data_IF_473703656745
#
_entry.id   IF_473703656745
#
_cell.length_a   1.000
_cell.length_b   1.000
_cell.length_c   1.000
_cell.angle_alpha   90.00
_cell.angle_beta   90.00
_cell.angle_gamma   90.00
#
_symmetry.space_group_name_H-M   'P 1'
#
loop_
_entity.id
_entity.type
_entity.pdbx_description
1 polymer ?
#
# COMPACT_ATOMS: atom_id res chain seq x y z
N UNK A 1 -11.23 39.87 -1.42
CA UNK A 1 -12.60 39.07 -0.70
C UNK A 1 -11.96 39.42 0.73
N UNK A 2 -12.07 40.31 1.72
CA UNK A 2 -11.69 40.53 3.14
C UNK A 2 -12.57 40.22 3.73
N UNK A 3 -11.68 38.88 3.99
CA UNK A 3 -11.97 38.00 5.55
C UNK A 3 -11.55 39.13 6.96
N UNK A 4 -12.13 40.27 6.94
CA UNK A 4 -12.41 40.76 8.24
C UNK A 4 -13.53 39.77 9.26
N UNK A 5 -12.79 39.18 9.94
CA UNK A 5 -13.89 38.28 11.75
C UNK A 5 -13.13 37.71 11.62
N UNK A 6 -13.72 36.90 12.88
CA UNK A 6 -13.39 35.72 13.51
C UNK A 6 -13.48 34.22 13.27
N UNK A 7 -14.79 34.55 12.01
CA UNK A 7 -14.94 33.89 11.37
C UNK A 7 -14.23 33.32 9.82
N UNK A 8 -13.67 34.30 9.80
CA UNK A 8 -12.33 34.05 8.49
C UNK A 8 -11.53 33.28 8.79
N UNK A 9 -10.80 33.34 9.65
CA UNK A 9 -9.82 32.54 10.16
C UNK A 9 -10.10 31.56 10.82
N UNK A 10 -11.44 31.00 11.03
CA UNK A 10 -11.98 29.40 11.23
C UNK A 10 -12.24 28.73 9.94
N UNK A 11 -12.52 29.27 9.01
CA UNK A 11 -12.66 29.21 7.73
C UNK A 11 -11.45 28.60 7.26
N UNK A 12 -10.60 29.81 7.39
CA UNK A 12 -9.18 29.04 6.64
C UNK A 12 -8.68 28.18 7.06
N UNK A 13 -8.49 28.00 8.92
CA UNK A 13 -8.14 27.02 9.55
C UNK A 13 -8.85 25.58 8.62
N UNK A 14 -9.90 25.56 8.82
CA UNK A 14 -10.77 24.30 8.33
C UNK A 14 -10.07 23.70 6.93
N UNK A 15 -9.83 24.89 6.19
CA UNK A 15 -9.74 24.42 4.79
C UNK A 15 -8.04 24.02 4.75
N UNK A 16 -7.21 24.68 5.70
CA UNK A 16 -6.04 23.86 5.68
C UNK A 16 -6.20 23.01 6.50
N UNK A 17 -6.92 22.08 7.47
CA UNK A 17 -6.80 20.76 7.62
C UNK A 17 -7.74 20.08 7.07
N UNK A 18 -7.96 20.76 5.98
CA UNK A 18 -8.74 19.55 5.41
C UNK A 18 -8.08 19.09 3.79
N UNK A 19 -6.85 19.93 3.42
CA UNK A 19 -6.08 19.61 2.66
C UNK A 19 -4.88 18.86 3.30
N UNK A 20 -4.62 19.20 4.32
CA UNK A 20 -3.71 18.34 5.31
C UNK A 20 -3.70 17.19 5.42
N UNK A 21 -5.16 17.03 5.70
CA UNK A 21 -5.92 15.45 5.81
C UNK A 21 -5.42 14.89 4.54
N UNK A 22 -6.25 14.99 2.98
CA UNK A 22 -6.01 15.05 1.67
C UNK A 22 -4.70 14.58 1.73
N UNK A 23 -3.81 15.58 1.71
CA UNK A 23 -2.22 15.11 1.58
C UNK A 23 -1.59 13.91 2.18
N UNK A 24 -2.03 13.26 3.52
CA UNK A 24 -1.98 12.25 3.90
C UNK A 24 -2.38 11.14 3.50
N UNK A 25 -3.76 11.31 3.01
CA UNK A 25 -4.32 9.86 2.19
C UNK A 25 -3.55 9.80 1.08
N UNK A 26 -3.45 10.95 0.26
CA UNK A 26 -2.46 10.61 -1.06
C UNK A 26 -1.20 9.64 -0.87
N UNK A 27 -0.10 10.34 0.51
CA UNK A 27 0.88 9.91 0.80
C UNK A 27 0.95 7.85 1.20
N UNK A 28 -0.32 7.91 1.99
CA UNK A 28 -0.29 6.71 2.65
C UNK A 28 -0.77 5.69 1.37
N UNK A 29 -1.59 6.14 0.39
CA UNK A 29 -1.89 5.31 -0.85
C UNK A 29 -0.53 5.11 -1.80
N UNK A 30 0.16 6.25 -1.81
CA UNK A 30 1.69 5.52 -3.06
C UNK A 30 2.18 4.84 -2.16
N UNK A 31 2.36 4.87 -0.72
CA UNK A 31 3.18 3.92 0.22
C UNK A 31 2.65 2.71 -0.11
N UNK A 32 0.99 2.59 -0.17
CA UNK A 32 0.66 1.20 0.05
C UNK A 32 0.76 0.42 -1.80
N UNK A 33 0.87 0.96 -2.29
CA UNK A 33 1.11 1.13 -4.17
C UNK A 33 2.33 0.31 -4.21
N UNK A 34 2.93 0.91 -3.28
CA UNK A 34 4.78 1.12 -3.58
C UNK A 34 4.95 -0.47 -3.32
N UNK A 35 4.35 -0.38 -1.42
CA UNK A 35 4.36 -1.90 -1.03
C UNK A 35 4.09 -3.03 -1.63
N UNK A 36 2.75 -2.74 -2.40
CA UNK A 36 2.01 -4.08 -3.19
C UNK A 36 2.92 -4.55 -4.18
N UNK A 37 3.53 -3.52 -4.76
CA UNK A 37 4.53 -4.05 -6.07
C UNK A 37 5.59 -4.86 -5.72
N UNK A 38 6.09 -4.10 -4.95
CA UNK A 38 7.32 -4.94 -3.69
C UNK A 38 6.42 -6.35 -3.38
N UNK A 39 5.68 -6.21 -2.68
CA UNK A 39 4.99 -8.26 -2.40
C UNK A 39 4.56 -9.19 -3.88
N UNK A 40 4.45 -7.99 -4.78
CA UNK A 40 4.25 -8.68 -5.56
C UNK A 40 5.35 -9.82 -6.12
N UNK A 41 6.51 -8.51 -6.70
CA UNK A 41 7.96 -8.86 -6.92
C UNK A 41 8.42 -9.90 -6.05
N UNK A 42 8.33 -9.89 -4.48
CA UNK A 42 8.84 -11.23 -3.78
C UNK A 42 8.46 -12.33 -3.92
N UNK A 43 6.99 -12.22 -4.59
CA UNK A 43 6.48 -13.49 -4.28
C UNK A 43 6.26 -14.22 -5.87
N UNK A 44 6.68 -13.43 -7.15
CA UNK A 44 6.69 -13.88 -8.65
C UNK A 44 8.72 -14.20 -8.53
N UNK A 45 9.48 -13.25 -8.11
CA UNK A 45 10.77 -13.28 -8.16
C UNK A 45 11.81 -14.39 -7.50
N UNK A 46 11.18 -14.23 -6.26
CA UNK A 46 12.00 -14.69 -4.81
C UNK A 46 10.89 -16.11 -4.40
N UNK A 47 9.94 -16.69 -4.72
CA UNK A 47 8.82 -17.18 -4.05
C UNK A 47 9.86 -18.64 -3.77
N UNK A 48 10.77 -19.45 -5.03
CA UNK A 48 11.20 -20.33 -4.19
C UNK A 48 12.60 -20.32 -3.21
N UNK A 49 13.00 -18.87 -3.48
CA UNK A 49 14.41 -18.60 -2.55
C UNK A 49 13.72 -18.60 -1.46
N UNK A 50 12.71 -17.84 -0.72
CA UNK A 50 11.96 -17.83 -0.18
C UNK A 50 11.60 -19.12 0.80
N UNK A 51 10.53 -20.13 0.16
CA UNK A 51 10.60 -21.72 0.21
C UNK A 51 11.57 -21.83 0.87
N UNK A 52 12.91 -22.03 0.06
CA UNK A 52 13.69 -22.96 0.23
C UNK A 52 14.36 -22.36 1.67
N UNK A 53 14.36 -21.16 1.74
CA UNK A 53 15.29 -20.66 3.03
C UNK A 53 14.54 -21.47 4.47
N UNK A 54 13.22 -21.21 4.37
CA UNK A 54 12.35 -21.00 5.20
C UNK A 54 12.03 -23.09 5.59
N UNK A 55 11.86 -23.81 4.29
CA UNK A 55 12.17 -25.23 4.39
C UNK A 55 12.92 -25.61 5.05
N UNK A 56 14.72 -25.06 5.08
CA UNK A 56 16.10 -25.51 5.04
C UNK A 56 16.04 -26.06 6.70
N UNK A 57 16.23 -27.40 7.17
CA UNK A 57 16.37 -27.90 8.44
C UNK A 57 17.92 -27.63 8.78
N UNK A 58 18.03 -27.66 10.27
CA UNK A 58 18.85 -26.83 10.77
C UNK A 58 20.39 -27.64 10.50
N UNK A 59 21.49 -26.87 9.88
CA UNK A 59 22.57 -27.53 9.63
C UNK A 59 22.76 -28.52 8.28
N UNK A 60 21.79 -28.94 7.80
CA UNK A 60 21.28 -29.40 6.40
C UNK A 60 21.78 -28.89 5.30
N UNK A 61 22.64 -29.13 4.51
CA UNK A 61 23.54 -28.48 3.02
C UNK A 61 22.50 -28.63 1.79
N UNK A 62 21.64 -30.25 2.25
CA UNK A 62 21.35 -30.49 1.30
C UNK A 62 19.64 -30.66 1.81
N UNK A 63 18.58 -30.44 1.02
CA UNK A 63 17.37 -30.27 1.31
C UNK A 63 16.36 -30.26 -0.19
N UNK A 64 15.50 -31.62 0.28
CA UNK A 64 14.19 -31.35 -0.99
C UNK A 64 13.22 -29.76 -0.55
N UNK A 65 12.64 -29.66 -1.51
CA UNK A 65 11.64 -28.14 -1.43
C UNK A 65 10.41 -29.09 -2.06
N UNK A 66 9.67 -28.94 -1.50
CA UNK A 66 8.14 -29.43 -2.45
C UNK A 66 7.47 -27.88 -2.72
N UNK A 67 7.36 -28.62 -4.49
CA UNK A 67 6.48 -27.76 -5.38
C UNK A 67 5.26 -27.09 -4.51
N UNK A 68 4.68 -27.52 -3.71
CA UNK A 68 3.66 -26.88 -3.09
C UNK A 68 4.26 -25.68 -2.63
N UNK A 69 4.75 -26.34 -1.73
CA UNK A 69 5.52 -24.83 -1.00
C UNK A 69 5.83 -23.87 -1.61
N UNK A 70 6.83 -23.93 -2.58
CA UNK A 70 7.29 -22.86 -3.77
C UNK A 70 6.25 -22.01 -4.37
N UNK A 71 4.60 -23.15 -4.42
CA UNK A 71 3.71 -22.46 -5.52
C UNK A 71 3.00 -21.53 -4.06
N UNK A 72 2.99 -21.91 -2.78
CA UNK A 72 2.23 -21.00 -1.63
C UNK A 72 3.70 -19.73 -1.65
N UNK A 73 4.26 -20.17 -1.34
CA UNK A 73 5.35 -18.58 -0.84
C UNK A 73 5.27 -17.88 -2.43
N UNK A 74 5.29 -18.21 -3.50
CA UNK A 74 4.71 -17.44 -4.89
C UNK A 74 3.48 -16.37 -4.39
N UNK A 75 2.47 -17.25 -4.80
CA UNK A 75 1.07 -17.07 -4.94
C UNK A 75 0.70 -16.05 -3.39
N UNK A 76 1.11 -16.55 -1.95
CA UNK A 76 0.49 -15.40 -1.13
C UNK A 76 0.79 -14.57 -1.22
N UNK A 77 2.35 -13.65 -1.39
CA UNK A 77 2.06 -12.44 -1.23
C UNK A 77 2.25 -11.83 -2.25
N UNK A 78 2.10 -12.43 -3.32
CA UNK A 78 1.47 -12.08 -5.05
C UNK A 78 0.05 -11.32 -4.86
N UNK A 79 -1.02 -12.28 -4.47
CA UNK A 79 -2.29 -12.05 -4.07
C UNK A 79 -2.30 -10.82 -2.20
N UNK A 80 -1.73 -11.07 -1.61
CA UNK A 80 -1.67 -9.75 -1.02
C UNK A 80 -1.36 -8.55 -2.10
N UNK A 81 -0.09 -8.51 -2.25
CA UNK A 81 0.48 -7.15 -3.51
C UNK A 81 -0.80 -6.61 -4.05
N UNK A 82 -1.23 -7.59 -4.92
CA UNK A 82 -2.48 -7.21 -5.79
C UNK A 82 -3.78 -6.54 -4.44
N UNK A 83 -3.71 -7.32 -3.94
CA UNK A 83 -5.46 -6.34 -2.87
C UNK A 83 -4.68 -5.18 -2.11
N UNK A 84 -3.54 -5.16 -2.18
CA UNK A 84 -2.85 -3.66 -1.45
C UNK A 84 -3.06 -2.70 -2.71
N UNK A 85 -2.72 -2.98 -3.79
CA UNK A 85 -2.85 -2.26 -5.26
C UNK A 85 -4.26 -1.73 -5.18
N UNK A 86 -4.73 -2.66 -5.00
CA UNK A 86 -6.86 -2.38 -5.70
C UNK A 86 -7.00 -1.38 -4.29
N UNK A 87 -6.91 -1.80 -2.75
CA UNK A 87 -6.87 -0.24 -1.78
C UNK A 87 -6.11 0.86 -1.83
N UNK A 88 -4.85 0.76 -2.80
CA UNK A 88 -4.68 2.29 -2.92
C UNK A 88 -5.01 2.67 -3.57
N UNK A 89 -5.65 2.02 -5.06
CA UNK A 89 -6.13 2.72 -6.05
C UNK A 89 -7.55 3.10 -5.37
N UNK A 90 -8.86 2.37 -4.69
CA UNK A 90 -10.03 2.97 -3.90
C UNK A 90 -9.74 4.18 -3.61
N UNK A 91 -8.65 4.28 -2.45
CA UNK A 91 -8.11 5.71 -1.56
C UNK A 91 -7.37 6.97 -2.39
N UNK A 92 -6.87 6.84 -3.44
CA UNK A 92 -6.67 7.52 -4.38
C UNK A 92 -8.17 8.19 -5.47
N UNK A 93 -9.10 7.53 -5.83
CA UNK A 93 -9.89 7.57 -6.16
C UNK A 93 -11.33 8.28 -5.10
N UNK A 94 -10.98 8.28 -4.05
CA UNK A 94 -11.62 8.70 -3.00
C UNK A 94 -11.68 10.27 -2.56
N UNK A 95 -10.15 9.95 -2.24
CA UNK A 95 -8.89 11.45 -1.71
C UNK A 95 -9.50 12.29 -3.60
N UNK A 96 -9.21 11.85 -4.68
CA UNK A 96 -9.57 12.90 -6.37
C UNK A 96 -11.44 13.07 -5.72
N UNK A 97 -12.47 12.67 -5.67
CA UNK A 97 -13.63 12.36 -5.53
C UNK A 97 -13.89 14.02 -4.77
N UNK A 98 -13.18 13.57 -3.32
CA UNK A 98 -13.99 14.68 -2.15
C UNK A 98 -12.84 16.07 -2.56
N UNK A 99 -11.31 16.21 -3.41
CA UNK A 99 -11.30 17.36 -3.54
C UNK A 99 -11.83 17.80 -5.05
N UNK A 100 -12.29 17.01 -5.63
CA UNK A 100 -13.25 17.69 -6.63
C UNK A 100 -14.54 18.01 -6.67
N UNK A 101 -15.22 17.53 -5.54
CA UNK A 101 -16.39 18.16 -4.67
C UNK A 101 -16.22 19.40 -3.94
N UNK A 102 -14.88 19.82 -3.15
CA UNK A 102 -14.39 21.10 -3.10
C UNK A 102 -14.26 22.17 -3.58
N UNK A 103 -13.84 22.23 -5.05
CA UNK A 103 -13.93 23.22 -5.71
C UNK A 103 -15.89 23.38 -6.06
#
# INVERSE_FOLDING_TARGET
MEYNGREGKIKAIAYWNKFSKLKKVCIISIGLFILGNISIFLGLAKGADIGSSLSRPYGANVWSVSNELVRAWTYAPTILGISLIIISIILITIALINWLKTE
#
